data_IF_837296274154
#
_entry.id   IF_837296274154
#
_cell.length_a   1.000
_cell.length_b   1.000
_cell.length_c   1.000
_cell.angle_alpha   90.00
_cell.angle_beta   90.00
_cell.angle_gamma   90.00
#
_symmetry.space_group_name_H-M   'P 1'
#
loop_
_entity.id
_entity.type
_entity.pdbx_description
1 polymer ?
#
# COMPACT_ATOMS: atom_id res chain seq x y z
N UNK A 1 4.37 15.12 17.82
CA UNK A 1 5.37 14.38 17.35
C UNK A 1 5.19 13.67 16.09
N UNK A 2 6.39 13.50 15.01
CA UNK A 2 5.97 12.98 13.56
C UNK A 2 6.82 11.10 13.72
N UNK A 3 6.06 10.35 13.97
CA UNK A 3 6.53 9.06 13.79
C UNK A 3 6.50 8.08 12.93
N UNK A 4 7.61 7.00 12.70
CA UNK A 4 8.01 7.00 11.00
C UNK A 4 8.05 5.40 11.45
N UNK A 5 7.02 4.44 10.84
CA UNK A 5 7.09 3.09 11.15
C UNK A 5 7.49 2.35 9.49
N UNK A 6 8.38 1.27 9.32
CA UNK A 6 8.84 1.15 8.23
C UNK A 6 7.61 -0.55 8.13
N UNK A 7 6.86 -0.75 7.13
CA UNK A 7 6.21 -1.90 7.28
C UNK A 7 6.56 -2.27 4.82
N UNK A 8 6.30 -3.68 5.07
CA UNK A 8 6.45 -4.36 3.82
C UNK A 8 4.96 -4.66 3.49
N UNK A 9 5.06 -4.15 2.74
CA UNK A 9 3.16 -4.61 1.37
C UNK A 9 3.62 -6.15 1.21
N UNK A 10 2.70 -6.78 1.38
CA UNK A 10 2.01 -8.04 1.24
C UNK A 10 0.85 -7.86 0.33
N UNK A 11 1.60 -8.48 -1.10
CA UNK A 11 0.17 -8.41 -2.01
C UNK A 11 0.73 -10.11 -3.09
N UNK A 12 -0.23 -10.57 -3.99
CA UNK A 12 -0.04 -11.53 -4.99
C UNK A 12 -0.28 -10.97 -6.34
N UNK A 13 0.36 -11.35 -7.06
CA UNK A 13 -0.47 -11.26 -8.88
C UNK A 13 -0.78 -12.49 -9.10
N UNK A 14 -2.17 -13.03 -9.38
CA UNK A 14 -2.29 -14.04 -9.47
C UNK A 14 -2.72 -13.88 -11.66
N UNK A 15 -2.41 -15.63 -12.01
CA UNK A 15 -2.83 -15.63 -13.37
C UNK A 15 -4.42 -15.47 -13.75
N UNK A 16 -4.69 -15.05 -14.96
CA UNK A 16 -5.94 -14.71 -15.35
C UNK A 16 -7.08 -15.50 -15.44
N UNK A 17 -8.68 -15.65 -15.22
CA UNK A 17 -9.63 -17.00 -15.10
C UNK A 17 -9.39 -17.44 -16.39
N UNK A 18 -8.91 -16.96 -17.54
CA UNK A 18 -9.29 -17.73 -19.03
C UNK A 18 -7.17 -16.78 -19.10
N UNK A 19 -6.10 -17.81 -18.82
CA UNK A 19 -5.22 -17.28 -19.69
C UNK A 19 -4.33 -17.13 -20.48
N UNK A 20 -5.68 -17.60 -21.42
CA UNK A 20 -5.30 -16.80 -23.21
C UNK A 20 -5.44 -15.49 -23.68
N UNK A 21 -6.17 -14.98 -22.67
CA UNK A 21 -6.87 -14.07 -22.66
C UNK A 21 -6.19 -13.11 -21.96
N UNK A 22 -5.10 -12.68 -22.88
CA UNK A 22 -4.14 -11.40 -22.89
C UNK A 22 -4.70 -9.80 -22.68
N UNK A 23 -5.78 -9.29 -23.21
CA UNK A 23 -6.42 -8.32 -23.65
C UNK A 23 -7.01 -8.18 -21.78
N UNK A 24 -6.96 -8.79 -20.95
CA UNK A 24 -7.67 -8.34 -19.44
C UNK A 24 -6.12 -8.59 -18.94
N UNK A 25 -6.09 -8.04 -17.64
CA UNK A 25 -4.73 -7.76 -16.41
C UNK A 25 -4.43 -8.90 -16.00
N UNK A 26 -3.33 -9.68 -15.19
CA UNK A 26 -3.04 -10.48 -14.14
C UNK A 26 -3.77 -9.74 -12.91
N UNK A 27 -4.52 -10.50 -12.31
CA UNK A 27 -5.06 -10.39 -11.06
C UNK A 27 -4.21 -9.97 -9.80
N UNK A 28 -4.53 -8.46 -9.48
CA UNK A 28 -3.81 -7.88 -8.28
C UNK A 28 -4.88 -8.58 -6.60
N UNK A 29 -4.20 -9.15 -5.68
CA UNK A 29 -5.10 -9.53 -4.53
C UNK A 29 -3.89 -8.99 -3.45
N UNK A 30 -4.38 -8.61 -2.29
CA UNK A 30 -3.92 -8.27 -1.13
C UNK A 30 -4.96 -9.26 -0.26
N UNK A 31 -3.66 -10.10 0.85
CA UNK A 31 -4.20 -11.37 1.22
C UNK A 31 -4.48 -11.01 2.66
N UNK A 32 -3.89 -10.27 2.97
CA UNK A 32 -3.66 -9.31 4.16
C UNK A 32 -4.31 -7.87 4.49
N UNK A 33 -5.38 -7.51 4.21
CA UNK A 33 -6.05 -6.02 4.06
C UNK A 33 -5.83 -5.81 5.61
N UNK A 34 -6.10 -6.32 6.35
CA UNK A 34 -6.18 -6.15 8.25
C UNK A 34 -4.66 -6.10 8.87
N UNK A 35 -3.50 -6.49 7.95
CA UNK A 35 -2.35 -6.44 8.89
C UNK A 35 -1.94 -4.54 8.80
N UNK A 36 -2.52 -3.87 8.19
CA UNK A 36 -1.98 -2.29 8.18
C UNK A 36 -2.69 -1.69 8.78
N UNK A 37 -3.47 -2.12 9.61
CA UNK A 37 -3.79 -1.45 11.08
C UNK A 37 -3.41 -0.82 11.80
N UNK A 38 -3.40 0.88 11.70
CA UNK A 38 -3.02 1.55 12.93
C UNK A 38 -3.73 1.44 14.35
N UNK A 39 -3.28 1.50 15.40
CA UNK A 39 -4.40 0.67 16.31
C UNK A 39 -3.82 1.81 17.44
N UNK A 40 -4.78 2.86 17.75
CA UNK A 40 -4.49 3.66 19.35
C UNK A 40 -4.77 3.10 20.59
N UNK A 41 -4.34 2.78 21.10
CA UNK A 41 -3.97 2.12 22.55
C UNK A 41 -4.93 3.22 24.00
N UNK A 42 -5.88 2.72 24.76
CA UNK A 42 -6.72 3.43 25.64
C UNK A 42 -6.14 3.82 26.64
N UNK A 43 -4.79 4.09 26.39
CA UNK A 43 -4.16 4.54 27.19
C UNK A 43 -3.06 6.04 26.76
N UNK A 44 -3.75 5.92 25.67
CA UNK A 44 -3.35 7.31 24.48
C UNK A 44 -3.77 8.41 24.87
N UNK A 45 -3.01 9.36 25.27
CA UNK A 45 -4.03 10.91 25.25
C UNK A 45 -4.47 11.58 24.22
N UNK A 46 -4.00 11.39 23.16
CA UNK A 46 -4.28 11.59 21.64
C UNK A 46 -4.52 10.20 20.78
N UNK A 47 -5.33 10.75 19.83
CA UNK A 47 -5.58 10.15 18.38
C UNK A 47 -4.40 10.12 17.40
N UNK A 48 -4.13 9.70 16.13
CA UNK A 48 -3.28 9.65 15.24
C UNK A 48 -4.06 9.89 14.11
N UNK A 49 -3.65 10.69 13.32
CA UNK A 49 -3.62 11.08 11.82
C UNK A 49 -2.45 10.43 11.06
N UNK A 50 -2.71 9.37 10.20
CA UNK A 50 -1.89 9.19 8.80
C UNK A 50 -1.92 10.35 7.94
N UNK A 51 -0.96 11.09 7.95
CA UNK A 51 -0.83 12.10 6.87
C UNK A 51 0.26 11.34 5.28
N UNK A 52 0.45 10.55 5.35
CA UNK A 52 1.35 10.00 4.32
C UNK A 52 1.76 9.04 4.43
N UNK A 53 2.32 8.60 3.55
CA UNK A 53 3.27 7.50 3.31
C UNK A 53 4.46 7.56 1.82
N UNK A 54 5.86 6.61 2.78
CA UNK A 54 6.88 6.62 1.51
C UNK A 54 6.85 5.50 0.72
N UNK A 55 6.99 5.16 -0.63
CA UNK A 55 6.95 4.06 -1.06
C UNK A 55 8.52 3.91 -1.53
N UNK A 56 9.38 2.68 -0.93
CA UNK A 56 10.62 2.90 -1.23
C UNK A 56 10.71 1.28 -2.10
N UNK A 57 11.62 1.00 -3.47
CA UNK A 57 11.75 -0.18 -3.91
C UNK A 57 13.16 -0.82 -2.90
N UNK A 58 13.13 -2.13 -2.64
CA UNK A 58 13.85 -3.00 -1.94
C UNK A 58 15.40 -2.88 -2.59
N UNK A 59 16.23 -2.58 -1.96
CA UNK A 59 17.61 -2.77 -2.88
C UNK A 59 17.49 -3.84 -4.26
N UNK A 60 17.14 -5.10 -3.20
CA UNK A 60 16.71 -5.85 -4.79
C UNK A 60 15.73 -6.55 -5.22
N UNK A 61 14.64 -5.11 -5.05
CA UNK A 61 13.24 -5.79 -5.05
C UNK A 61 13.14 -5.80 -6.86
N UNK A 62 12.35 -7.16 -7.15
CA UNK A 62 12.06 -7.42 -8.61
C UNK A 62 10.76 -6.32 -8.79
N UNK A 63 9.90 -5.84 -8.02
CA UNK A 63 8.80 -5.24 -8.40
C UNK A 63 9.24 -4.15 -9.11
N UNK A 64 8.38 -3.28 -9.68
CA UNK A 64 8.29 -2.18 -10.30
C UNK A 64 6.65 -1.38 -10.17
N UNK A 65 6.77 -0.49 -9.59
CA UNK A 65 5.84 0.59 -9.25
C UNK A 65 5.08 1.42 -10.46
N UNK A 66 3.89 1.31 -10.61
CA UNK A 66 3.56 2.23 -11.85
C UNK A 66 2.31 3.21 -10.95
N UNK A 67 2.33 4.74 -11.67
CA UNK A 67 1.66 5.56 -11.13
C UNK A 67 0.03 5.22 -11.16
N UNK A 68 -0.45 4.87 -11.80
CA UNK A 68 -1.56 4.53 -11.74
C UNK A 68 -2.31 3.19 -12.90
N UNK A 69 -3.33 3.04 -12.49
CA UNK A 69 -4.02 1.61 -13.38
C UNK A 69 -3.78 1.63 -14.62
N UNK A 70 -3.75 2.86 -15.66
CA UNK A 70 -3.68 3.12 -16.93
C UNK A 70 -2.04 2.53 -17.20
N UNK A 71 -1.07 2.99 -16.58
CA UNK A 71 0.34 3.32 -16.73
C UNK A 71 0.45 1.31 -16.37
N UNK A 72 -0.14 1.41 -15.47
CA UNK A 72 0.36 -0.34 -15.23
C UNK A 72 -0.44 -1.10 -16.49
N UNK A 73 -1.37 -1.37 -16.89
CA UNK A 73 -2.28 -2.09 -17.59
C UNK A 73 -1.27 -1.77 -19.30
N UNK A 74 -0.73 -0.73 -19.33
CA UNK A 74 -0.35 -0.61 -20.50
C UNK A 74 0.99 -1.73 -20.51
N UNK A 75 1.78 -2.35 -19.69
CA UNK A 75 3.13 -2.81 -19.31
C UNK A 75 2.31 -4.61 -19.64
N UNK A 76 3.06 -5.35 -20.77
CA UNK A 76 2.80 -6.29 -21.43
C UNK A 76 4.16 -7.15 -21.60
N UNK A 77 5.13 -6.72 -20.72
CA UNK A 77 6.56 -7.68 -20.75
C UNK A 77 6.97 -7.77 -19.39
N UNK A 78 6.35 -7.28 -18.51
CA UNK A 78 6.96 -7.23 -16.80
C UNK A 78 5.67 -7.96 -16.31
N UNK A 79 5.37 -9.39 -15.47
CA UNK A 79 4.31 -9.79 -14.72
C UNK A 79 4.50 -8.91 -13.26
N UNK A 80 5.86 -8.51 -13.09
CA UNK A 80 6.11 -7.88 -11.53
C UNK A 80 5.97 -6.14 -11.67
N UNK A 81 5.52 -6.25 -12.74
CA UNK A 81 4.65 -4.74 -12.24
C UNK A 81 3.08 -4.52 -12.27
N UNK A 82 3.34 -3.36 -10.89
CA UNK A 82 2.10 -3.06 -10.44
C UNK A 82 1.69 -1.51 -10.15
N UNK A 83 0.51 -1.64 -9.97
CA UNK A 83 0.10 -0.21 -9.65
C UNK A 83 -0.33 -0.20 -8.09
N UNK A 84 -0.18 0.70 -7.26
CA UNK A 84 -0.99 0.01 -5.57
C UNK A 84 -1.98 1.69 -5.21
N UNK A 85 -2.80 1.31 -5.03
CA UNK A 85 -4.16 2.32 -4.15
C UNK A 85 -3.92 1.71 -2.85
N UNK A 86 -3.43 3.04 -1.91
CA UNK A 86 -3.68 2.97 -0.38
C UNK A 86 -5.10 4.30 -0.49
N UNK A 87 -5.77 4.18 0.49
CA UNK A 87 -6.83 4.46 1.12
C UNK A 87 -7.40 5.85 -0.05
N UNK A 88 -7.86 4.89 -1.38
CA UNK A 88 -8.67 5.19 -2.58
C UNK A 88 -7.50 6.64 -3.14
N UNK A 89 -5.96 6.71 -3.09
CA UNK A 89 -4.97 7.03 -3.42
C UNK A 89 -4.27 6.43 -3.86
N UNK A 90 -3.32 6.58 -5.20
CA UNK A 90 -2.47 5.68 -6.31
C UNK A 90 -1.14 6.25 -5.71
N UNK A 91 -0.31 5.27 -5.44
CA UNK A 91 1.00 5.59 -4.83
C UNK A 91 2.26 5.58 -6.15
N UNK A 92 3.13 6.39 -6.08
CA UNK A 92 4.13 6.45 -6.56
C UNK A 92 5.49 6.78 -5.49
N UNK A 93 6.55 6.35 -6.31
CA UNK A 93 7.78 5.73 -5.91
C UNK A 93 8.03 6.99 -5.08
N UNK A 94 8.47 7.24 -3.51
CA UNK A 94 8.79 8.46 -2.75
C UNK A 94 7.84 8.71 -1.94
N UNK A 95 7.84 10.11 -1.49
CA UNK A 95 6.67 10.38 -0.38
C UNK A 95 5.03 10.62 -1.44
N UNK A 96 4.54 9.88 -0.58
CA UNK A 96 3.21 10.32 -1.23
C UNK A 96 2.16 10.61 0.41
N UNK A 97 1.65 12.14 -0.04
CA UNK A 97 0.70 12.76 1.31
C UNK A 97 -0.89 12.49 0.83
N UNK A 98 -1.11 12.21 1.75
CA UNK A 98 -2.90 11.70 1.79
C UNK A 98 -4.03 12.97 1.62
N UNK A 99 -4.89 12.85 0.46
CA UNK A 99 -5.70 14.38 0.21
C UNK A 99 -6.70 13.74 1.52
N UNK A 100 -6.95 13.01 1.86
CA UNK A 100 -7.99 12.33 2.90
C UNK A 100 -7.08 11.40 4.11
N UNK A 101 -6.66 12.50 5.35
CA UNK A 101 -5.53 11.73 5.89
C UNK A 101 -6.68 10.48 6.80
N UNK A 102 -5.66 9.83 7.06
CA UNK A 102 -6.66 8.53 8.04
C UNK A 102 -6.46 8.54 9.43
N UNK A 103 -7.67 9.21 10.15
CA UNK A 103 -7.79 9.57 11.33
C UNK A 103 -8.23 8.32 12.71
N UNK A 104 -7.66 7.98 12.85
CA UNK A 104 -7.85 7.05 14.26
C UNK A 104 -7.54 7.66 15.93
N UNK A 105 -8.91 7.02 15.98
CA UNK A 105 -9.33 7.81 17.58
C UNK A 105 -8.25 7.10 18.70
N UNK A 106 -8.64 7.69 19.89
CA UNK A 106 -7.88 6.53 20.82
C UNK A 106 -8.83 5.55 21.50
N UNK A 107 -8.09 4.52 21.92
CA UNK A 107 -9.05 3.48 22.19
C UNK A 107 -9.89 2.02 20.36
N UNK A 108 -9.26 2.81 19.52
CA UNK A 108 -9.30 2.05 18.19
C UNK A 108 -8.80 1.74 17.13
N UNK A 109 -9.09 1.10 16.21
CA UNK A 109 -7.93 0.97 15.21
C UNK A 109 -8.58 0.85 14.05
N UNK A 110 -8.16 1.35 12.65
CA UNK A 110 -8.37 1.66 11.78
C UNK A 110 -6.95 1.23 10.44
N UNK A 111 -7.90 0.24 9.76
CA UNK A 111 -7.28 -0.54 8.61
C UNK A 111 -6.72 0.65 7.51
N UNK A 112 -5.73 0.31 6.98
CA UNK A 112 -5.39 1.15 5.84
C UNK A 112 -6.17 0.26 4.46
N UNK A 113 -6.49 0.89 3.92
CA UNK A 113 -7.29 0.27 2.65
C UNK A 113 -5.79 0.06 1.52
N UNK A 114 -5.74 -1.45 1.42
CA UNK A 114 -4.84 -1.68 -0.01
C UNK A 114 -5.72 -2.63 -1.07
N UNK A 115 -5.24 -1.80 -2.06
CA UNK A 115 -5.77 -2.42 -3.54
C UNK A 115 -4.72 -2.17 -4.47
N UNK A 116 -4.53 -2.25 -5.93
CA UNK A 116 -4.20 -2.02 -6.78
C UNK A 116 -3.85 -3.20 -7.89
N UNK A 117 -3.87 -2.84 -8.91
CA UNK A 117 -3.83 -3.23 -10.43
C UNK A 117 -2.43 -3.94 -10.68
N UNK A 118 -2.76 -5.27 -11.62
CA UNK A 118 -1.57 -5.48 -12.01
C UNK A 118 -1.03 -5.14 -13.15
N UNK A 119 -0.22 -5.88 -14.67
CA UNK A 119 0.36 -5.34 -15.89
C UNK A 119 -0.57 -6.74 -16.58
N UNK A 120 -0.65 -6.57 -18.12
CA UNK A 120 -0.87 -7.10 -19.20
C UNK A 120 -0.15 -8.18 -19.08
N UNK A 121 0.63 -8.25 -18.66
CA UNK A 121 1.90 -9.59 -18.99
C UNK A 121 1.42 -10.86 -18.66
N UNK A 122 1.98 -11.43 -19.29
CA UNK A 122 1.81 -12.93 -19.61
C UNK A 122 2.71 -13.35 -18.28
N UNK A 123 2.33 -14.27 -17.57
CA UNK A 123 2.59 -15.04 -16.47
C UNK A 123 3.75 -15.42 -17.01
N UNK A 124 4.70 -15.77 -15.62
CA UNK A 124 6.05 -16.89 -16.14
C UNK A 124 5.58 -18.15 -16.06
N UNK A 125 6.05 -18.65 -17.29
CA UNK A 125 5.74 -19.98 -17.24
C UNK A 125 6.15 -21.25 -15.71
N UNK A 126 4.99 -21.84 -15.88
CA UNK A 126 4.38 -22.34 -14.40
C UNK A 126 4.55 -21.85 -13.14
N UNK A 127 4.08 -20.69 -13.50
CA UNK A 127 3.67 -19.67 -12.18
C UNK A 127 2.37 -19.81 -11.93
N UNK A 128 1.59 -19.93 -11.08
CA UNK A 128 0.34 -19.92 -10.59
C UNK A 128 -0.31 -18.89 -10.08
N UNK A 129 1.26 -17.71 -9.60
CA UNK A 129 0.86 -16.68 -9.10
C UNK A 129 2.59 -16.01 -8.27
N UNK A 130 2.86 -14.94 -8.04
CA UNK A 130 3.53 -14.18 -7.38
C UNK A 130 3.43 -13.67 -6.06
N UNK A 131 4.21 -14.35 -5.08
CA UNK A 131 3.88 -13.88 -3.50
C UNK A 131 5.10 -13.20 -3.42
N UNK A 132 5.14 -11.59 -3.49
CA UNK A 132 6.63 -11.45 -2.16
C UNK A 132 5.93 -9.80 -1.29
N UNK A 133 7.32 -10.18 -0.81
CA UNK A 133 7.50 -8.75 0.05
C UNK A 133 7.66 -7.73 -1.07
N UNK A 134 7.06 -6.74 -1.74
CA UNK A 134 7.58 -6.17 -2.69
C UNK A 134 8.11 -4.33 -2.51
N UNK A 135 7.70 -3.53 -1.90
CA UNK A 135 7.75 -2.62 -1.71
C UNK A 135 7.74 -2.31 -0.08
N UNK A 136 9.04 -1.48 0.44
CA UNK A 136 9.52 -1.00 1.65
C UNK A 136 8.32 0.26 2.22
N UNK A 137 7.86 0.55 2.57
CA UNK A 137 6.43 1.76 3.20
C UNK A 137 6.83 2.17 4.73
N UNK A 138 6.99 3.53 4.75
CA UNK A 138 7.22 4.06 5.95
C UNK A 138 5.99 5.01 5.81
N UNK A 139 5.32 4.63 7.37
CA UNK A 139 4.34 6.10 7.26
C UNK A 139 4.70 6.96 7.77
N UNK A 140 3.38 8.26 7.81
CA UNK A 140 3.90 9.04 8.25
C UNK A 140 2.75 9.54 9.43
N UNK A 141 3.16 9.40 10.70
CA UNK A 141 2.01 9.90 11.96
C UNK A 141 2.19 11.24 12.24
N UNK A 142 0.67 11.65 12.63
CA UNK A 142 0.82 12.73 13.27
C UNK A 142 -0.68 12.99 14.46
N UNK A 143 -0.02 13.82 15.51
CA UNK A 143 -1.15 13.76 16.61
C UNK A 143 -2.43 14.00 15.73
N UNK A 144 -3.29 13.84 15.95
CA UNK A 144 -4.59 13.95 15.97
C UNK A 144 -5.33 15.60 16.32
N UNK A 145 -4.58 16.50 16.97
CA UNK A 145 -4.65 17.09 18.09
C UNK A 145 -3.79 17.64 19.03
N UNK A 146 -3.21 19.21 18.93
CA UNK A 146 -2.00 19.10 19.68
C UNK A 146 -2.27 19.20 21.27
N UNK A 147 -0.92 18.31 21.64
CA UNK A 147 -0.97 18.23 23.28
C UNK A 147 -1.81 19.70 23.80
N UNK A 148 -2.68 19.05 24.53
CA UNK A 148 -2.77 20.78 25.79
C UNK A 148 -2.26 20.85 27.04
N UNK A 149 -0.62 21.78 26.53
CA UNK A 149 0.14 21.86 27.55
C UNK A 149 -0.81 22.09 28.69
N UNK A 150 -0.57 21.47 30.02
CA UNK A 150 -1.66 22.07 31.77
C UNK A 150 -0.82 23.19 31.88
N UNK A 151 -1.63 24.53 31.52
CA UNK A 151 -1.63 25.90 32.19
C UNK A 151 -1.09 25.65 33.99
N UNK A 152 0.43 26.16 34.20
CA UNK A 152 0.33 25.90 35.22
C UNK A 152 -0.02 26.87 36.67
#
# INVERSE_FOLDING_TARGET
MKVTVPIRLHFAVLNRDNPDDTSTPLKFQAPHKDKYAVVVDKDSSVGVKVTGVKFEKPQNGAWTLKNDKDAVEAVTNDAKAVAIKLNDQWMKEGVNEFTNPLIVEVNTSKALELDGNASKSAMPEKADGLYEKAFNVTYTLEMDKPEVTPVP
#
